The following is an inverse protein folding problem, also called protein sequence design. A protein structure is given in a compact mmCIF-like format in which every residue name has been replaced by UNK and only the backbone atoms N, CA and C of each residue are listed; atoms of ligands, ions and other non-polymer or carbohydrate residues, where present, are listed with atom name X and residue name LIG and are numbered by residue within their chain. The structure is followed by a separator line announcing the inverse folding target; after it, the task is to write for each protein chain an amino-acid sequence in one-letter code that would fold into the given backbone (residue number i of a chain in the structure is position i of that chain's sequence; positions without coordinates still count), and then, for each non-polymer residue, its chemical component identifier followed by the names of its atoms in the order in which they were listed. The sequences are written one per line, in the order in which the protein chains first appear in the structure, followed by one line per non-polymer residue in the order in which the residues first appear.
data_IF_241897563445
#
_entry.id   IF_241897563445
#
_cell.length_a   1.000
_cell.length_b   1.000
_cell.length_c   1.000
_cell.angle_alpha   90.00
_cell.angle_beta   90.00
_cell.angle_gamma   90.00
#
_symmetry.space_group_name_H-M   'P 1'
#
loop_
_entity.id
_entity.type
_entity.pdbx_description
1 polymer ?
#
# COMPACT_ATOMS: atom_id res chain seq x y z
N UNK A 1 26.22 -7.95 -5.94
CA UNK A 1 24.96 -7.19 -5.44
C UNK A 1 25.30 -5.72 -5.65
N UNK A 2 24.32 -5.30 -5.99
CA UNK A 2 24.44 -3.90 -7.06
C UNK A 2 24.25 -2.61 -6.02
N UNK A 3 25.55 -2.35 -5.90
CA UNK A 3 25.95 -0.69 -4.86
C UNK A 3 24.86 0.57 -5.48
N UNK A 4 23.63 0.51 -4.58
CA UNK A 4 22.79 1.50 -4.48
C UNK A 4 23.20 2.94 -4.34
N UNK A 5 23.64 3.53 -5.44
CA UNK A 5 24.16 5.45 -5.97
C UNK A 5 22.98 5.85 -5.15
N UNK A 6 22.74 6.24 -3.92
CA UNK A 6 22.27 6.93 -3.34
C UNK A 6 22.71 8.35 -3.38
N UNK A 7 22.49 9.68 -4.07
CA UNK A 7 22.65 10.69 -4.47
C UNK A 7 22.66 11.39 -2.93
N UNK A 8 22.76 11.85 -1.85
CA UNK A 8 22.52 12.44 -0.84
C UNK A 8 21.82 13.66 -1.17
N UNK A 9 20.38 13.77 -0.96
CA UNK A 9 19.59 14.83 -0.64
C UNK A 9 20.24 16.05 -0.38
N UNK A 10 20.12 17.10 -1.20
CA UNK A 10 20.86 17.98 -0.22
C UNK A 10 20.19 18.84 1.12
N UNK A 11 21.09 19.49 2.01
CA UNK A 11 21.14 19.48 3.52
C UNK A 11 19.79 20.53 3.49
N UNK A 12 19.26 21.03 3.88
CA UNK A 12 18.29 21.92 4.24
C UNK A 12 18.98 23.16 5.20
N UNK A 13 19.40 23.91 4.93
CA UNK A 13 20.11 25.04 5.70
C UNK A 13 19.18 26.51 5.78
N UNK A 14 18.20 26.77 5.08
CA UNK A 14 17.56 27.55 5.27
C UNK A 14 15.92 27.57 6.44
N UNK A 15 16.03 28.90 6.90
CA UNK A 15 14.71 28.87 7.70
C UNK A 15 13.08 29.48 7.23
N UNK A 16 12.32 28.98 7.62
CA UNK A 16 10.88 29.83 7.31
C UNK A 16 9.84 29.69 8.75
N UNK A 17 9.76 30.94 8.85
CA UNK A 17 9.52 30.87 10.06
C UNK A 17 7.59 31.32 9.64
N UNK A 18 6.82 31.29 10.45
CA UNK A 18 5.36 31.88 10.65
C UNK A 18 4.66 31.67 11.95
N UNK A 19 4.00 33.07 12.14
CA UNK A 19 3.41 33.25 13.40
C UNK A 19 2.45 32.66 13.10
N UNK A 20 2.06 31.98 13.95
CA UNK A 20 0.24 31.42 14.56
C UNK A 20 0.06 31.34 15.57
N UNK A 21 -1.61 31.30 15.72
CA UNK A 21 -1.99 31.45 16.82
C UNK A 21 -1.73 29.61 17.36
N UNK A 22 -2.17 30.01 18.83
CA UNK A 22 -1.92 28.75 19.54
C UNK A 22 -3.20 27.64 19.11
N UNK A 23 -3.93 27.60 18.55
CA UNK A 23 -4.88 26.48 18.21
C UNK A 23 -4.92 26.33 16.80
N UNK A 24 -3.94 27.14 15.77
CA UNK A 24 -3.44 26.85 14.33
C UNK A 24 -1.87 26.03 15.17
N UNK A 25 -1.28 26.16 15.99
CA UNK A 25 -0.37 24.99 16.10
C UNK A 25 -0.87 24.05 16.95
N UNK A 26 -2.07 23.96 17.32
CA UNK A 26 -2.06 22.49 17.87
C UNK A 26 -2.48 21.90 16.66
N UNK A 27 -3.66 22.62 15.71
CA UNK A 27 -4.19 22.19 14.35
C UNK A 27 -2.96 21.65 13.69
N UNK A 28 -2.23 21.97 13.27
CA UNK A 28 -0.88 21.54 12.72
C UNK A 28 -0.13 20.55 13.27
N UNK A 29 0.50 20.74 14.15
CA UNK A 29 1.01 19.36 15.33
C UNK A 29 -0.17 18.50 15.35
N UNK A 30 -0.85 18.29 15.86
CA UNK A 30 -2.38 16.68 15.46
C UNK A 30 -2.08 16.41 13.84
N UNK A 31 -2.59 17.54 12.90
CA UNK A 31 -2.22 16.64 11.35
C UNK A 31 -0.65 16.31 11.30
N UNK A 32 0.36 16.66 11.59
CA UNK A 32 1.65 16.23 11.24
C UNK A 32 1.75 14.69 11.65
N UNK A 33 1.40 14.77 12.92
CA UNK A 33 1.37 13.27 14.24
C UNK A 33 0.27 12.73 13.42
N UNK A 34 -0.69 12.36 12.66
CA UNK A 34 -1.43 12.09 11.70
C UNK A 34 -0.88 11.38 10.32
N UNK A 35 0.05 12.08 10.26
CA UNK A 35 0.57 11.95 8.77
C UNK A 35 2.11 11.09 8.96
N UNK A 36 2.30 10.82 10.56
CA UNK A 36 3.96 10.44 11.09
C UNK A 36 5.08 11.51 10.44
N UNK A 37 4.66 12.65 10.81
CA UNK A 37 5.39 14.04 10.49
C UNK A 37 6.04 14.83 11.40
N UNK A 38 6.97 15.44 11.66
CA UNK A 38 7.05 16.90 12.37
C UNK A 38 5.89 17.76 11.72
N UNK A 39 5.33 18.88 12.85
CA UNK A 39 5.23 20.19 12.35
C UNK A 39 5.79 20.97 11.05
N UNK A 40 7.57 21.02 10.90
CA UNK A 40 7.94 21.92 10.30
C UNK A 40 7.67 21.02 8.82
N UNK A 41 8.34 19.71 8.90
CA UNK A 41 7.94 19.00 7.86
C UNK A 41 6.58 18.76 7.02
N UNK A 42 5.84 18.79 7.85
CA UNK A 42 3.92 18.59 7.46
C UNK A 42 3.81 19.94 6.37
N UNK A 43 3.94 20.85 7.28
CA UNK A 43 4.01 22.41 6.73
C UNK A 43 4.90 22.85 5.42
N UNK A 44 6.40 22.38 5.38
CA UNK A 44 7.16 22.57 4.29
C UNK A 44 6.54 22.03 3.39
N UNK A 45 5.88 20.48 3.23
CA UNK A 45 5.26 19.48 2.46
C UNK A 45 3.71 20.15 1.92
N UNK A 46 2.68 20.72 2.74
CA UNK A 46 1.68 21.32 2.42
C UNK A 46 2.39 22.68 1.26
N UNK A 47 3.56 23.71 2.05
CA UNK A 47 3.90 24.62 1.12
C UNK A 47 4.28 24.13 -0.10
N UNK A 48 4.86 23.36 -0.54
CA UNK A 48 5.45 22.80 -1.36
C UNK A 48 4.30 22.17 -2.20
N UNK A 49 3.25 22.30 -1.92
CA UNK A 49 1.92 21.48 -3.20
C UNK A 49 1.63 20.28 -2.81
N UNK A 50 2.32 19.62 -1.48
CA UNK A 50 1.48 18.10 -1.62
C UNK A 50 0.65 18.08 -0.39
N UNK A 51 0.47 17.09 -0.79
CA UNK A 51 -1.11 16.77 0.36
C UNK A 51 -0.50 15.42 1.12
N UNK A 52 0.15 15.13 2.09
CA UNK A 52 0.37 14.66 3.38
C UNK A 52 -0.68 13.54 3.65
N UNK A 53 -0.75 12.31 3.57
CA UNK A 53 -1.88 11.49 3.87
C UNK A 53 -1.26 11.20 4.99
N UNK A 54 -3.09 10.91 5.79
CA UNK A 54 -2.67 10.22 6.80
C UNK A 54 -2.04 8.85 7.00
N UNK A 55 -1.39 8.55 7.94
CA UNK A 55 -0.78 7.15 8.01
C UNK A 55 -2.04 6.02 8.91
N UNK A 56 -1.76 4.58 8.40
CA UNK A 56 -2.64 4.08 8.43
C UNK A 56 -2.11 3.60 9.94
N UNK A 57 -3.31 3.48 10.98
CA UNK A 57 -3.69 2.84 12.16
C UNK A 57 -2.69 1.39 12.68
N UNK A 58 -2.42 1.38 13.51
CA UNK A 58 -2.06 -0.15 13.35
C UNK A 58 -2.93 -1.21 13.33
N UNK A 59 -3.83 -0.87 13.50
CA UNK A 59 -5.12 -2.14 12.89
C UNK A 59 -5.61 -2.07 11.23
N UNK A 60 -5.01 -1.07 11.12
CA UNK A 60 -5.43 -0.62 9.09
C UNK A 60 -4.26 -1.56 8.49
N UNK A 61 -3.08 -1.58 9.20
CA UNK A 61 -1.63 -2.11 8.69
C UNK A 61 -1.63 -3.56 9.32
N UNK A 62 -2.42 -3.70 10.27
CA UNK A 62 -2.79 -5.61 10.50
C UNK A 62 -3.85 -5.85 9.11
N UNK A 63 -4.62 -5.33 9.09
CA UNK A 63 -6.11 -5.85 8.25
C UNK A 63 -5.03 -5.63 6.76
N UNK A 64 -4.16 -4.68 6.49
CA UNK A 64 -3.84 -4.63 5.30
C UNK A 64 -2.69 -6.02 4.89
N UNK A 65 -1.61 -5.69 5.83
CA UNK A 65 -0.89 -7.26 5.84
C UNK A 65 -1.48 -8.34 6.12
N UNK A 66 -2.77 -8.56 5.99
CA UNK A 66 -3.80 -9.95 6.66
C UNK A 66 -4.40 -10.27 4.73
N UNK A 67 -4.57 -9.02 4.78
CA UNK A 67 -5.15 -8.55 3.40
C UNK A 67 -3.95 -9.12 1.90
N UNK A 68 -2.92 -8.96 2.26
CA UNK A 68 -1.65 -8.80 1.57
C UNK A 68 -1.27 -10.45 1.80
N UNK A 69 -0.95 -11.29 2.60
CA UNK A 69 -0.48 -12.26 2.87
C UNK A 69 -1.63 -13.58 2.28
N UNK A 70 -2.71 -12.79 1.83
CA UNK A 70 -4.32 -13.88 1.34
C UNK A 70 -4.21 -13.62 -0.22
N UNK A 71 -3.71 -12.29 -0.46
CA UNK A 71 -2.88 -12.35 -2.06
C UNK A 71 -2.19 -13.41 -2.53
N UNK A 72 -1.01 -13.35 -1.67
CA UNK A 72 0.13 -13.90 -1.66
C UNK A 72 -0.35 -15.71 -1.44
N UNK A 73 -1.01 -15.81 -1.16
CA UNK A 73 -1.65 -17.67 -0.57
C UNK A 73 -2.26 -17.37 -2.65
N UNK A 74 -3.42 -17.05 -2.74
CA UNK A 74 -4.06 -17.07 -4.16
C UNK A 74 -3.14 -17.11 -5.06
N UNK A 75 -2.15 -16.26 -5.28
CA UNK A 75 -0.91 -16.16 -6.12
C UNK A 75 -0.48 -17.89 -5.98
N UNK A 76 -0.23 -18.15 -5.22
CA UNK A 76 0.55 -19.16 -4.84
C UNK A 76 -0.28 -20.23 -5.36
N UNK A 77 -1.06 -20.53 -4.95
CA UNK A 77 -2.58 -21.48 -5.29
C UNK A 77 -2.71 -21.50 -6.69
N UNK A 78 -2.79 -20.52 -7.36
CA UNK A 78 -3.15 -20.51 -8.84
C UNK A 78 -1.38 -20.82 -9.91
N UNK A 79 -0.35 -20.47 -9.35
CA UNK A 79 0.71 -20.66 -10.04
C UNK A 79 0.65 -22.31 -10.02
N UNK A 80 -0.11 -22.94 -9.00
CA UNK A 80 0.56 -24.45 -8.71
C UNK A 80 -0.75 -24.81 -9.35
N UNK A 81 -1.66 -24.80 -9.60
CA UNK A 81 -2.82 -24.53 -10.61
C UNK A 81 -2.51 -24.85 -11.83
N UNK A 82 -1.71 -23.49 -12.45
CA UNK A 82 -1.27 -23.62 -13.75
C UNK A 82 -0.27 -24.63 -14.59
N UNK A 83 0.36 -25.01 -13.11
CA UNK A 83 1.15 -26.59 -13.77
C UNK A 83 0.45 -27.91 -13.79
N UNK A 84 -0.86 -27.95 -13.59
CA UNK A 84 -1.68 -29.19 -13.55
C UNK A 84 -2.08 -29.28 -14.27
N UNK A 85 -2.64 -30.62 -15.25
CA UNK A 85 -3.62 -31.08 -16.23
C UNK A 85 -5.41 -31.11 -15.49
N UNK A 86 -5.82 -31.10 -16.03
CA UNK A 86 -7.66 -30.49 -15.69
C UNK A 86 -7.88 -31.89 -14.82
N UNK A 87 -7.51 -33.08 -15.46
CA UNK A 87 -7.97 -34.40 -14.33
C UNK A 87 -7.07 -33.81 -12.87
N UNK A 88 -6.23 -33.60 -12.68
CA UNK A 88 -5.60 -32.97 -11.73
C UNK A 88 -6.06 -32.49 -10.70
N UNK A 89 -6.59 -30.93 -11.62
CA UNK A 89 -7.12 -29.87 -10.77
C UNK A 89 -8.80 -30.22 -10.09
N UNK A 90 -9.33 -30.99 -11.32
CA UNK A 90 -10.76 -31.80 -11.27
C UNK A 90 -10.33 -33.19 -10.13
N UNK A 91 -9.59 -33.90 -9.13
CA UNK A 91 -9.52 -34.16 -8.20
C UNK A 91 -9.05 -33.41 -7.13
N UNK A 92 -8.27 -31.97 -7.05
CA UNK A 92 -8.25 -31.30 -5.86
C UNK A 92 -9.46 -30.66 -5.92
N UNK A 93 -10.24 -30.06 -6.88
CA UNK A 93 -11.57 -29.16 -6.59
C UNK A 93 -12.97 -30.33 -6.28
N UNK A 94 -12.91 -31.27 -6.84
CA UNK A 94 -13.55 -32.33 -6.63
C UNK A 94 -14.87 -32.01 -7.39
N UNK A 95 -15.18 -30.57 -7.93
CA UNK A 95 -16.51 -30.24 -9.01
C UNK A 95 -16.04 -29.39 -9.97
N UNK A 96 -16.17 -29.68 -10.90
CA UNK A 96 -15.36 -28.75 -12.56
C UNK A 96 -16.36 -27.54 -12.40
N UNK A 97 -17.50 -27.41 -12.45
CA UNK A 97 -18.78 -26.14 -11.97
C UNK A 97 -17.53 -24.92 -10.77
N UNK A 98 -17.41 -25.46 -9.55
CA UNK A 98 -17.10 -24.52 -8.47
C UNK A 98 -15.50 -24.37 -8.93
N UNK A 99 -14.64 -25.57 -9.70
CA UNK A 99 -13.45 -25.20 -9.91
C UNK A 99 -13.94 -24.11 -10.79
N UNK A 100 -14.22 -23.37 -12.02
CA UNK A 100 -14.47 -22.56 -13.26
C UNK A 100 -14.58 -21.71 -12.63
N UNK A 101 -15.72 -21.55 -11.58
CA UNK A 101 -16.05 -20.64 -10.36
C UNK A 101 -15.15 -19.83 -10.08
N UNK A 102 -14.77 -20.59 -9.44
CA UNK A 102 -13.42 -20.17 -7.93
C UNK A 102 -12.17 -19.56 -8.94
N UNK A 103 -11.89 -20.70 -9.97
CA UNK A 103 -10.27 -19.62 -10.93
C UNK A 103 -11.18 -18.47 -11.68
N UNK A 104 -12.35 -18.15 -11.97
CA UNK A 104 -13.05 -16.79 -12.61
C UNK A 104 -13.07 -15.34 -11.45
N UNK A 105 -13.30 -16.44 -10.29
CA UNK A 105 -13.46 -15.48 -8.73
C UNK A 105 -12.25 -14.84 -8.68
N UNK A 106 -10.95 -15.77 -8.61
CA UNK A 106 -9.83 -15.40 -7.82
C UNK A 106 -9.34 -14.92 -8.99
N UNK A 107 -9.33 -15.06 -10.29
CA UNK A 107 -8.67 -13.86 -11.00
C UNK A 107 -9.07 -12.70 -11.32
N UNK A 108 -10.18 -12.32 -11.07
CA UNK A 108 -11.15 -11.20 -10.94
C UNK A 108 -10.73 -9.94 -9.59
N UNK A 109 -10.27 -11.09 -8.84
CA UNK A 109 -9.82 -10.23 -7.77
C UNK A 109 -8.23 -9.64 -7.86
N UNK A 110 -7.44 -10.73 -8.26
CA UNK A 110 -6.50 -10.31 -8.58
C UNK A 110 -6.07 -9.29 -9.45
N UNK A 111 -6.78 -9.24 -10.53
CA UNK A 111 -6.78 -8.26 -11.70
C UNK A 111 -6.96 -6.68 -10.60
N UNK A 112 -8.15 -6.93 -9.96
CA UNK A 112 -8.69 -5.43 -9.31
C UNK A 112 -7.30 -5.35 -8.08
N UNK A 113 -6.76 -5.74 -7.72
CA UNK A 113 -5.71 -5.51 -6.79
C UNK A 113 -4.18 -4.81 -7.90
N UNK A 114 -4.43 -5.83 -8.47
CA UNK A 114 -3.23 -5.07 -9.37
C UNK A 114 -3.41 -4.06 -10.19
N UNK A 115 -4.43 -3.45 -10.35
CA UNK A 115 -4.63 -2.23 -10.79
C UNK A 115 -5.01 -1.42 -9.62
N UNK A 116 -5.43 -1.73 -9.00
CA UNK A 116 -5.44 -0.85 -7.52
C UNK A 116 -3.94 -0.37 -7.23
N UNK A 117 -2.83 -1.28 -6.58
CA UNK A 117 -1.39 -1.27 -6.36
C UNK A 117 -0.93 -0.64 -7.76
N UNK A 118 -1.15 -0.29 -8.94
CA UNK A 118 -0.44 0.19 -9.78
C UNK A 118 -1.05 1.91 -9.82
N UNK A 119 -2.03 2.51 -9.46
CA UNK A 119 -2.55 3.46 -9.16
C UNK A 119 -1.92 4.11 -8.02
N UNK A 120 -1.46 3.08 -7.26
CA UNK A 120 -0.52 3.86 -5.96
C UNK A 120 0.76 4.30 -5.89
N UNK A 121 1.33 3.59 -7.26
CA UNK A 121 2.34 4.12 -7.27
C UNK A 121 2.50 5.06 -8.59
N UNK A 122 1.81 5.25 -9.14
CA UNK A 122 1.50 6.50 -10.16
C UNK A 122 1.12 7.69 -9.37
#
# INVERSE_FOLDING_TARGET
MKKKNTKSKPRRTLHLDTRVSQEESNRIRRKAEECGLTASDYMRKCALGHSPKQHLTDKEIEAYMSLYEARRDLIAITNVLKGKTEEEKLSIFGDESFMKKWVRGVRTVLVYWDNKIKMMNE
#
